data_IF_961276362219
#
_entry.id   IF_961276362219
#
_cell.length_a   1.000
_cell.length_b   1.000
_cell.length_c   1.000
_cell.angle_alpha   90.00
_cell.angle_beta   90.00
_cell.angle_gamma   90.00
#
_symmetry.space_group_name_H-M   'P 1'
#
loop_
_entity.id
_entity.type
_entity.pdbx_description
1 polymer ?
#
# COMPACT_ATOMS: atom_id res chain seq x y z
N UNK A 1 8.95 9.27 -2.10
CA UNK A 1 7.51 8.98 -3.76
C UNK A 1 6.50 8.85 -2.83
N UNK A 2 5.40 9.75 -3.17
CA UNK A 2 3.92 9.69 -2.91
C UNK A 2 3.45 8.91 -4.01
N UNK A 3 2.54 7.25 -3.57
CA UNK A 3 1.77 7.03 -4.32
C UNK A 3 0.31 7.11 -3.17
N UNK A 4 -0.29 7.36 -4.71
CA UNK A 4 -2.03 7.77 -4.56
C UNK A 4 -2.18 6.21 -5.00
N UNK A 5 -3.01 5.64 -3.83
CA UNK A 5 -4.11 4.56 -4.19
C UNK A 5 -5.64 4.57 -3.27
N UNK A 6 -6.41 4.29 -4.14
CA UNK A 6 -7.68 3.56 -3.97
C UNK A 6 -8.03 2.29 -3.42
N UNK A 7 -8.16 2.35 -2.00
CA UNK A 7 -8.57 0.54 -1.97
C UNK A 7 -9.57 -0.14 -2.03
N UNK A 8 -10.14 -0.17 -3.61
CA UNK A 8 -10.82 -0.98 -3.90
C UNK A 8 -11.70 -2.21 -3.31
N UNK A 9 -10.71 -3.07 -2.78
CA UNK A 9 -11.24 -4.46 -1.49
C UNK A 9 -11.68 -3.82 -0.55
N UNK A 10 -11.66 -2.81 -0.08
CA UNK A 10 -12.50 -2.25 1.24
C UNK A 10 -14.00 -1.35 0.73
N UNK A 11 -14.39 -1.47 -0.54
CA UNK A 11 -15.31 -0.44 -0.94
C UNK A 11 -16.60 -1.58 -0.24
N UNK A 12 -17.59 -1.12 0.22
CA UNK A 12 -19.00 -1.51 0.80
C UNK A 12 -19.98 -0.62 -0.30
N UNK A 13 -20.64 -1.77 -0.84
CA UNK A 13 -21.91 -2.27 -1.91
C UNK A 13 -22.98 -0.47 -0.76
N UNK A 14 -23.52 -0.89 0.38
CA UNK A 14 -23.90 0.32 0.99
C UNK A 14 -23.45 1.55 0.82
N UNK A 15 -22.26 1.58 1.40
CA UNK A 15 -21.77 2.77 1.27
C UNK A 15 -21.42 3.60 -0.19
N UNK A 16 -21.49 2.99 -0.73
CA UNK A 16 -21.53 3.20 -2.19
C UNK A 16 -22.76 3.66 -2.87
N UNK A 17 -24.30 2.94 -2.75
CA UNK A 17 -25.32 3.25 -2.71
C UNK A 17 -25.71 4.84 -1.94
N UNK A 18 -25.15 4.53 -0.54
CA UNK A 18 -25.63 5.88 -0.11
C UNK A 18 -24.54 7.17 -0.89
N UNK A 19 -23.52 7.29 -1.19
CA UNK A 19 -22.78 8.53 -1.28
C UNK A 19 -23.67 8.52 -2.89
N UNK A 20 -23.92 7.55 -3.82
CA UNK A 20 -24.38 7.62 -4.59
C UNK A 20 -25.79 8.49 -5.16
N UNK A 21 -26.44 7.99 -3.80
CA UNK A 21 -28.30 8.91 -3.77
C UNK A 21 -28.08 10.33 -2.99
N UNK A 22 -26.51 10.81 -2.86
CA UNK A 22 -26.30 11.95 -2.02
C UNK A 22 -26.12 12.83 -3.67
N UNK A 23 -25.85 12.69 -4.89
CA UNK A 23 -25.68 13.38 -5.97
C UNK A 23 -26.84 13.80 -6.92
N UNK A 24 -27.20 14.78 -7.48
CA UNK A 24 -28.19 15.25 -7.66
C UNK A 24 -28.59 14.93 -9.10
N UNK A 25 -28.49 13.55 -9.12
CA UNK A 25 -29.22 13.53 -10.33
C UNK A 25 -30.35 13.55 -11.30
N UNK A 26 -31.21 14.24 -10.79
CA UNK A 26 -32.21 14.69 -11.47
C UNK A 26 -31.47 16.25 -11.85
N UNK A 27 -30.65 16.83 -12.24
CA UNK A 27 -29.87 18.02 -13.15
C UNK A 27 -29.35 17.24 -14.50
N UNK A 28 -29.42 16.30 -14.40
CA UNK A 28 -28.75 15.36 -15.75
C UNK A 28 -30.09 15.24 -16.91
N UNK A 29 -31.48 15.64 -16.55
CA UNK A 29 -32.30 16.12 -17.70
C UNK A 29 -32.56 16.88 -18.37
N UNK A 30 -31.70 18.13 -17.25
CA UNK A 30 -31.75 19.41 -17.91
C UNK A 30 -30.55 19.75 -19.07
N UNK A 31 -29.69 18.79 -18.97
CA UNK A 31 -28.51 18.67 -20.04
C UNK A 31 -28.76 18.41 -21.32
N UNK A 32 -28.68 19.31 -22.12
CA UNK A 32 -28.98 19.10 -23.80
C UNK A 32 -27.71 18.49 -24.71
N UNK A 33 -26.58 18.82 -24.03
CA UNK A 33 -25.21 18.22 -24.41
C UNK A 33 -24.79 17.02 -24.35
N UNK A 34 -24.97 15.92 -24.61
CA UNK A 34 -24.45 14.82 -24.48
C UNK A 34 -23.27 15.01 -24.03
N UNK A 35 -22.29 15.18 -24.38
CA UNK A 35 -20.74 15.76 -23.81
C UNK A 35 -20.70 16.20 -22.62
N UNK A 36 -21.54 16.86 -21.96
CA UNK A 36 -21.83 18.23 -20.71
C UNK A 36 -22.24 16.75 -19.60
N UNK A 37 -23.11 15.83 -20.46
CA UNK A 37 -23.71 15.14 -19.72
C UNK A 37 -23.15 13.92 -19.40
N UNK A 38 -21.91 13.28 -20.26
CA UNK A 38 -21.07 12.10 -19.75
C UNK A 38 -20.00 12.98 -18.47
N UNK A 39 -20.02 13.92 -19.03
CA UNK A 39 -19.13 14.93 -17.26
C UNK A 39 -19.94 15.00 -16.59
N UNK A 40 -21.32 15.38 -16.28
CA UNK A 40 -21.97 15.16 -15.11
C UNK A 40 -21.87 13.84 -14.70
N UNK A 41 -22.21 12.44 -15.41
CA UNK A 41 -22.23 11.51 -14.81
C UNK A 41 -20.60 11.16 -14.31
N UNK A 42 -19.73 11.29 -15.06
CA UNK A 42 -18.48 11.25 -14.28
C UNK A 42 -18.00 11.76 -13.17
N UNK A 43 -18.59 13.10 -12.97
CA UNK A 43 -18.24 14.06 -11.70
C UNK A 43 -19.08 13.11 -10.38
N UNK A 44 -19.98 12.83 -11.08
CA UNK A 44 -21.38 12.23 -10.20
C UNK A 44 -20.51 10.72 -9.76
N UNK A 45 -20.02 10.01 -10.42
CA UNK A 45 -19.81 8.48 -10.36
C UNK A 45 -18.29 8.82 -9.17
N UNK A 46 -17.21 9.93 -9.54
CA UNK A 46 -15.97 10.08 -8.99
C UNK A 46 -16.18 10.57 -7.64
N UNK A 47 -17.25 11.83 -7.20
CA UNK A 47 -17.76 12.33 -6.12
C UNK A 47 -17.74 11.11 -5.41
N UNK A 48 -19.07 10.23 -5.13
CA UNK A 48 -19.08 9.07 -5.29
C UNK A 48 -18.40 8.31 -4.54
N UNK A 49 -17.14 7.77 -5.28
CA UNK A 49 -15.99 6.86 -5.09
C UNK A 49 -15.20 7.46 -3.90
N UNK A 50 -15.20 8.99 -3.67
CA UNK A 50 -14.15 9.94 -2.97
C UNK A 50 -14.75 9.75 -1.91
N UNK A 51 -16.51 9.48 -1.72
CA UNK A 51 -16.82 9.76 -0.45
C UNK A 51 -16.73 8.70 0.06
N UNK A 52 -16.85 6.94 -0.82
CA UNK A 52 -17.03 5.38 -0.35
C UNK A 52 -15.54 5.14 -0.23
N UNK A 53 -14.68 4.93 -0.68
CA UNK A 53 -12.91 4.93 -0.74
C UNK A 53 -12.03 5.99 -0.91
N UNK A 54 -11.71 6.90 -0.15
CA UNK A 54 -11.05 8.23 -0.35
C UNK A 54 -9.49 7.69 -0.44
N UNK A 55 -9.05 8.51 -1.57
CA UNK A 55 -7.74 8.35 -2.10
C UNK A 55 -6.72 8.19 -0.96
N UNK A 56 -6.29 7.08 -0.90
CA UNK A 56 -4.97 7.41 0.38
C UNK A 56 -3.79 7.46 -0.02
N UNK A 57 -2.94 8.36 0.12
CA UNK A 57 -1.91 9.16 0.12
C UNK A 57 -0.88 8.25 0.97
N UNK A 58 -0.15 7.15 0.51
CA UNK A 58 0.96 6.46 0.83
C UNK A 58 2.30 7.07 0.45
N UNK A 59 2.27 7.77 1.70
CA UNK A 59 3.91 8.40 1.93
C UNK A 59 4.63 7.32 2.46
N UNK A 60 5.31 7.07 1.07
CA UNK A 60 6.54 5.81 1.07
C UNK A 60 7.55 6.44 1.59
N UNK A 61 8.34 6.83 2.80
CA UNK A 61 9.50 7.10 3.66
C UNK A 61 10.69 6.59 2.50
N UNK A 62 11.33 7.40 1.81
CA UNK A 62 12.97 7.33 0.97
C UNK A 62 13.40 6.21 2.27
N UNK A 63 13.43 5.26 3.09
CA UNK A 63 14.04 4.75 3.80
C UNK A 63 15.87 4.93 3.49
N UNK A 64 16.58 4.78 3.85
CA UNK A 64 18.11 5.06 4.03
C UNK A 64 17.60 3.37 3.56
N UNK A 65 19.30 3.27 2.69
CA UNK A 65 19.59 1.85 2.52
C UNK A 65 19.12 0.92 3.38
N UNK A 66 17.81 -0.21 3.81
CA UNK A 66 17.78 -1.11 4.60
C UNK A 66 18.66 -1.99 4.01
N UNK A 67 20.03 -2.10 4.89
CA UNK A 67 20.46 -3.37 4.74
C UNK A 67 20.01 -4.15 5.59
N UNK A 68 19.84 -5.81 5.38
CA UNK A 68 19.95 -7.03 6.35
C UNK A 68 20.99 -7.01 7.13
N UNK A 69 20.98 -7.56 8.57
CA UNK A 69 22.09 -7.37 9.03
C UNK A 69 22.89 -8.67 8.70
N UNK A 70 24.03 -8.58 8.88
CA UNK A 70 25.29 -9.47 8.63
C UNK A 70 24.86 -10.77 8.85
N UNK A 71 24.74 -11.16 9.67
CA UNK A 71 24.34 -12.58 10.60
C UNK A 71 22.80 -12.81 9.77
N UNK A 72 21.98 -12.04 9.46
CA UNK A 72 20.67 -12.42 8.47
C UNK A 72 21.44 -12.74 6.94
N UNK A 73 22.25 -11.85 6.35
CA UNK A 73 22.55 -12.37 5.33
C UNK A 73 23.58 -13.61 5.16
N UNK A 74 23.95 -13.61 6.10
CA UNK A 74 25.18 -15.32 6.33
C UNK A 74 23.70 -16.45 7.03
N UNK A 75 23.22 -16.22 7.43
CA UNK A 75 21.99 -17.08 7.62
C UNK A 75 21.43 -17.35 6.17
N UNK A 76 21.53 -16.51 5.58
CA UNK A 76 20.33 -16.85 4.01
C UNK A 76 21.38 -17.58 3.45
N UNK A 77 22.59 -17.25 2.99
CA UNK A 77 23.51 -18.72 2.55
C UNK A 77 23.68 -19.24 2.81
N UNK A 78 23.60 -19.78 4.20
CA UNK A 78 23.38 -21.43 5.02
C UNK A 78 22.42 -21.69 4.44
N UNK A 79 20.91 -21.10 4.21
CA UNK A 79 19.74 -21.68 3.86
C UNK A 79 20.24 -21.77 2.42
N UNK A 80 20.36 -20.95 1.71
CA UNK A 80 20.20 -21.15 0.35
C UNK A 80 21.47 -22.80 -0.17
N UNK A 81 22.39 -22.79 0.76
CA UNK A 81 23.19 -24.13 0.45
C UNK A 81 22.72 -25.23 1.18
N UNK A 82 21.87 -25.06 2.18
CA UNK A 82 21.11 -26.35 2.74
C UNK A 82 19.89 -27.05 2.02
N UNK A 83 20.04 -28.49 2.29
CA UNK A 83 18.61 -29.49 1.77
C UNK A 83 18.38 -29.91 2.52
N UNK A 84 16.35 -30.86 2.60
CA UNK A 84 15.83 -31.68 3.56
C UNK A 84 15.68 -30.36 4.90
N UNK A 85 15.59 -30.75 6.16
CA UNK A 85 14.98 -30.89 7.07
C UNK A 85 15.75 -29.52 7.77
N UNK A 86 17.02 -29.60 7.23
CA UNK A 86 18.17 -28.69 7.73
C UNK A 86 17.78 -27.02 7.30
N UNK A 87 17.30 -26.55 5.45
CA UNK A 87 16.65 -26.08 4.90
C UNK A 87 15.83 -25.41 5.69
N UNK A 88 14.48 -26.18 6.16
CA UNK A 88 12.88 -25.76 6.63
C UNK A 88 13.59 -25.25 7.98
N UNK A 89 14.41 -25.59 8.94
CA UNK A 89 15.33 -25.04 9.88
C UNK A 89 15.40 -23.92 9.71
N UNK A 90 15.96 -23.49 8.90
CA UNK A 90 17.17 -22.35 8.80
C UNK A 90 16.43 -21.19 8.26
N UNK A 91 15.10 -21.90 6.78
CA UNK A 91 14.01 -21.15 6.31
C UNK A 91 13.54 -20.14 7.41
N UNK A 92 12.74 -21.43 8.51
CA UNK A 92 11.59 -20.45 9.12
C UNK A 92 12.53 -19.71 10.09
N UNK A 93 13.66 -20.20 10.32
CA UNK A 93 14.14 -19.08 11.19
C UNK A 93 14.87 -17.72 10.96
N UNK A 94 14.91 -17.37 9.21
CA UNK A 94 15.39 -16.56 8.16
C UNK A 94 14.45 -15.49 8.13
N UNK A 95 12.85 -16.24 8.13
CA UNK A 95 11.90 -15.81 8.03
C UNK A 95 11.12 -15.03 9.13
N UNK A 96 11.42 -15.69 10.88
CA UNK A 96 11.53 -14.49 11.93
C UNK A 96 12.27 -13.55 12.02
N UNK A 97 13.54 -13.71 11.26
CA UNK A 97 14.67 -12.29 11.55
C UNK A 97 13.91 -11.17 10.59
N UNK A 98 14.33 -11.70 9.27
CA UNK A 98 13.42 -10.65 8.50
C UNK A 98 12.02 -9.48 9.11
N UNK A 99 11.27 -10.42 9.67
CA UNK A 99 9.99 -10.26 9.91
C UNK A 99 10.09 -9.40 11.46
N UNK A 100 11.61 -9.51 12.19
CA UNK A 100 11.87 -9.05 13.13
C UNK A 100 12.68 -7.47 12.53
N UNK A 101 13.28 -7.65 11.98
CA UNK A 101 14.00 -6.16 11.33
C UNK A 101 12.65 -5.15 10.62
N UNK A 102 11.68 -5.93 10.00
CA UNK A 102 10.53 -4.55 9.66
C UNK A 102 10.34 -3.82 10.91
N UNK A 103 11.06 -4.27 12.34
CA UNK A 103 10.46 -3.41 13.33
C UNK A 103 11.73 -2.88 14.07
N UNK A 104 12.38 -2.47 13.45
CA UNK A 104 13.72 -1.29 13.42
C UNK A 104 14.88 -1.41 13.71
N UNK A 105 15.66 -1.62 13.27
CA UNK A 105 17.64 -0.66 14.70
C UNK A 105 18.13 0.41 13.15
N UNK A 106 18.03 1.71 13.29
CA UNK A 106 19.02 2.62 12.85
C UNK A 106 20.67 2.37 13.22
N UNK A 107 21.26 2.14 12.14
CA UNK A 107 22.72 2.08 12.05
C UNK A 107 23.57 3.11 13.77
N UNK A 108 24.01 2.42 14.48
CA UNK A 108 25.05 3.44 15.06
C UNK A 108 26.76 3.43 14.08
N UNK A 109 27.06 4.54 13.12
CA UNK A 109 27.95 4.44 13.02
C UNK A 109 29.00 4.39 13.76
N UNK A 110 30.08 3.65 13.69
CA UNK A 110 31.58 3.70 14.22
C UNK A 110 32.21 4.68 14.35
N UNK A 111 32.02 5.68 13.44
CA UNK A 111 33.37 6.56 12.87
C UNK A 111 32.91 8.24 13.10
N UNK A 112 32.89 8.75 14.39
CA UNK A 112 33.04 9.82 14.73
C UNK A 112 34.00 9.73 15.97
N UNK A 113 35.12 9.45 15.96
CA UNK A 113 36.28 10.14 16.54
C UNK A 113 37.04 11.31 16.01
N UNK A 114 37.18 12.34 16.96
CA UNK A 114 38.04 13.51 16.81
C UNK A 114 36.94 14.87 16.50
#
# INVERSE_FOLDING_TARGET
MEIKRRNFKALRIPELEAALNMWPWEDIYTIKDPDEAFEFLEKGITAAMDVAIPIKTIKVRRSRDLYLAKDTLDLMNARDRASGDEYCRLRNRVFSLVCTITQVKPRQDPHREK
#
